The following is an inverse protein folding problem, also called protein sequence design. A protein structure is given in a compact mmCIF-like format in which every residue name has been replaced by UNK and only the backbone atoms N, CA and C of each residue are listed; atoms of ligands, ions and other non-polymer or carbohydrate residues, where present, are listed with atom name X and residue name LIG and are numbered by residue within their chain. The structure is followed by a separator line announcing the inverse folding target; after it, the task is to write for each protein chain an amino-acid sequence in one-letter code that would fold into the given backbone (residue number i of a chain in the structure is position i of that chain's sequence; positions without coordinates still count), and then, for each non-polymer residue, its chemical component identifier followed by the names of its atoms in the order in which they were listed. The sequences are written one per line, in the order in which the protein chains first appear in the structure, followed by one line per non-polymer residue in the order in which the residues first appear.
data_IF_297557238667
#
_entry.id   IF_297557238667
#
_cell.length_a   1.000
_cell.length_b   1.000
_cell.length_c   1.000
_cell.angle_alpha   90.00
_cell.angle_beta   90.00
_cell.angle_gamma   90.00
#
_symmetry.space_group_name_H-M   'P 1'
#
loop_
_entity.id
_entity.type
_entity.pdbx_description
1 polymer ?
#
# COMPACT_ATOMS: atom_id res chain seq x y z
N UNK A 1 -4.27 -61.72 -66.90
CA UNK A 1 -3.63 -61.92 -67.97
C UNK A 1 -3.10 -60.29 -67.88
N UNK A 2 -1.93 -60.35 -68.39
CA UNK A 2 -1.03 -59.44 -68.23
C UNK A 2 -1.07 -58.22 -68.66
N UNK A 3 -0.37 -57.06 -67.89
CA UNK A 3 0.48 -56.02 -68.60
C UNK A 3 1.47 -55.13 -67.59
N UNK A 4 2.51 -55.21 -67.16
CA UNK A 4 3.41 -54.67 -67.88
C UNK A 4 3.37 -52.93 -68.51
N UNK A 5 3.58 -52.11 -68.35
CA UNK A 5 4.67 -51.48 -67.89
C UNK A 5 4.72 -50.31 -68.91
N UNK A 6 5.06 -49.17 -69.03
CA UNK A 6 5.87 -47.80 -69.14
C UNK A 6 6.26 -47.45 -68.95
N UNK A 7 7.49 -46.57 -69.08
CA UNK A 7 9.28 -46.47 -68.72
C UNK A 7 8.81 -45.24 -69.47
N UNK A 8 10.11 -44.09 -69.46
CA UNK A 8 9.61 -42.94 -68.00
C UNK A 8 10.51 -41.77 -68.33
N UNK A 9 10.75 -40.68 -67.73
CA UNK A 9 11.90 -39.92 -67.72
C UNK A 9 11.25 -38.58 -68.41
N UNK A 10 11.55 -37.10 -67.46
CA UNK A 10 12.05 -36.02 -67.40
C UNK A 10 12.69 -35.23 -66.56
N UNK A 11 14.04 -35.46 -66.25
CA UNK A 11 15.16 -34.18 -65.30
C UNK A 11 14.47 -33.12 -64.46
N UNK A 12 15.06 -33.17 -63.64
CA UNK A 12 15.96 -31.87 -63.12
C UNK A 12 15.33 -30.74 -62.16
N UNK A 13 15.21 -30.35 -60.97
CA UNK A 13 15.98 -29.02 -60.51
C UNK A 13 15.56 -28.92 -58.85
N UNK A 14 16.79 -29.21 -58.24
CA UNK A 14 17.15 -28.56 -56.86
C UNK A 14 16.26 -28.27 -55.47
N UNK A 15 17.28 -28.39 -54.73
CA UNK A 15 16.93 -28.29 -52.95
C UNK A 15 16.61 -27.25 -53.08
N UNK A 16 15.31 -27.10 -51.52
CA UNK A 16 14.57 -25.84 -51.14
C UNK A 16 14.97 -26.35 -49.82
N UNK A 17 15.79 -25.83 -48.85
CA UNK A 17 15.60 -25.63 -47.21
C UNK A 17 14.67 -24.66 -47.07
N UNK A 18 13.95 -24.91 -46.31
CA UNK A 18 12.90 -23.65 -46.11
C UNK A 18 11.93 -23.92 -44.92
N UNK A 19 12.98 -23.91 -43.64
CA UNK A 19 11.73 -23.22 -42.30
C UNK A 19 10.62 -23.82 -41.81
N UNK A 20 10.56 -24.85 -40.97
CA UNK A 20 9.56 -24.27 -40.11
C UNK A 20 10.03 -23.78 -38.83
N UNK A 21 9.63 -22.41 -39.07
CA UNK A 21 10.18 -21.94 -37.49
C UNK A 21 8.40 -21.66 -37.35
N UNK A 22 8.56 -22.69 -36.03
CA UNK A 22 7.91 -22.56 -34.86
C UNK A 22 7.83 -21.41 -34.17
N UNK A 23 6.60 -20.48 -34.60
CA UNK A 23 6.32 -19.77 -33.71
C UNK A 23 5.63 -19.81 -32.89
N UNK A 24 6.92 -19.95 -31.34
CA UNK A 24 6.60 -19.82 -29.86
C UNK A 24 6.50 -18.85 -29.61
N UNK A 25 4.93 -18.56 -29.41
CA UNK A 25 4.52 -17.35 -28.44
C UNK A 25 5.51 -17.39 -27.42
N UNK A 26 6.46 -16.62 -27.29
CA UNK A 26 7.14 -16.51 -25.84
C UNK A 26 5.71 -15.94 -24.46
N UNK A 27 5.04 -16.43 -23.87
CA UNK A 27 4.02 -15.65 -22.78
C UNK A 27 5.30 -15.40 -22.25
N UNK A 28 5.38 -13.90 -22.26
CA UNK A 28 5.92 -13.60 -20.83
C UNK A 28 4.81 -14.23 -19.70
N UNK A 29 5.94 -14.88 -18.71
CA UNK A 29 5.08 -14.88 -17.17
C UNK A 29 4.80 -13.86 -16.95
N UNK A 30 3.78 -13.60 -16.70
CA UNK A 30 3.20 -12.16 -16.31
C UNK A 30 3.39 -12.44 -14.81
N UNK A 31 4.24 -11.48 -14.04
CA UNK A 31 4.97 -11.73 -12.60
C UNK A 31 3.50 -11.36 -12.13
N UNK A 32 3.45 -12.48 -11.08
CA UNK A 32 2.42 -12.51 -9.90
C UNK A 32 2.49 -11.52 -9.25
N UNK A 33 1.92 -10.43 -8.87
CA UNK A 33 2.12 -9.70 -8.10
C UNK A 33 2.26 -9.35 -6.57
N UNK A 34 3.26 -8.71 -6.29
CA UNK A 34 3.97 -8.40 -4.56
C UNK A 34 2.20 -8.38 -4.16
N UNK A 35 1.74 -9.48 -3.25
CA UNK A 35 0.77 -9.12 -2.52
C UNK A 35 1.11 -9.54 -0.99
N UNK A 36 0.45 -7.94 -0.02
CA UNK A 36 -0.41 -7.24 -0.25
C UNK A 36 0.26 -6.25 -1.44
N UNK A 37 -0.02 -4.94 -2.17
CA UNK A 37 0.81 -4.38 -3.49
C UNK A 37 1.05 -3.51 -2.00
N UNK A 38 2.27 -2.70 -2.39
CA UNK A 38 2.99 -2.02 -1.34
C UNK A 38 2.93 -0.22 -2.25
N UNK A 39 3.12 0.67 -1.88
CA UNK A 39 3.77 1.78 -2.49
C UNK A 39 5.20 1.45 -2.25
N UNK A 40 5.36 3.04 -3.34
CA UNK A 40 7.05 2.40 -3.55
C UNK A 40 7.02 4.07 -2.44
N UNK A 41 6.82 4.64 -1.69
CA UNK A 41 7.28 5.56 -1.09
C UNK A 41 7.99 5.10 0.42
N UNK A 42 8.65 5.22 0.86
CA UNK A 42 9.56 5.22 2.34
C UNK A 42 10.12 6.32 2.81
N UNK A 43 8.58 7.17 3.75
CA UNK A 43 9.40 8.45 4.12
C UNK A 43 10.87 7.99 4.93
N UNK A 44 11.76 8.82 5.21
CA UNK A 44 12.61 8.78 6.32
C UNK A 44 12.21 9.35 7.29
N UNK A 45 11.33 10.89 7.26
CA UNK A 45 10.98 11.47 8.56
C UNK A 45 10.03 11.20 9.28
N UNK A 46 9.39 11.05 10.36
CA UNK A 46 8.76 10.85 11.32
C UNK A 46 8.02 11.70 12.51
N UNK A 47 6.96 12.21 12.65
CA UNK A 47 6.69 12.15 13.60
C UNK A 47 7.29 12.56 14.75
N UNK A 48 7.14 13.21 16.03
CA UNK A 48 7.30 12.94 17.73
C UNK A 48 6.22 11.71 17.89
N UNK A 49 6.78 10.93 18.27
CA UNK A 49 5.62 9.63 18.92
C UNK A 49 5.03 10.17 20.31
N UNK A 50 4.94 10.70 20.82
CA UNK A 50 4.85 11.69 22.52
C UNK A 50 3.66 12.84 21.92
N UNK A 51 3.96 13.58 20.78
CA UNK A 51 3.07 14.36 19.95
C UNK A 51 2.17 13.32 19.26
N UNK A 52 2.39 12.64 18.75
CA UNK A 52 1.04 11.62 18.02
C UNK A 52 0.46 11.12 19.54
N UNK A 53 0.58 10.53 20.07
CA UNK A 53 0.06 10.08 21.79
C UNK A 53 -0.92 11.00 21.82
N UNK A 54 -0.35 12.84 22.49
CA UNK A 54 -1.12 12.89 23.09
C UNK A 54 -2.42 13.67 22.12
N UNK A 55 -2.17 13.94 20.40
CA UNK A 55 -3.47 13.91 19.79
C UNK A 55 -3.86 13.13 19.51
N UNK A 56 -3.78 11.75 19.35
CA UNK A 56 -4.99 10.77 19.42
C UNK A 56 -5.47 10.33 20.22
N UNK A 57 -4.96 10.80 21.96
CA UNK A 57 -5.55 10.96 23.41
C UNK A 57 -6.70 12.22 23.18
N UNK A 58 -6.42 13.06 22.52
CA UNK A 58 -7.40 14.23 22.83
C UNK A 58 -7.98 14.21 21.85
N UNK A 59 -7.84 13.80 20.61
CA UNK A 59 -9.17 13.34 19.58
C UNK A 59 -9.99 12.46 19.84
N UNK A 60 -9.98 11.16 20.76
CA UNK A 60 -10.20 10.36 20.94
C UNK A 60 -11.01 10.22 22.48
N UNK A 61 -10.88 11.49 22.90
CA UNK A 61 -11.11 12.26 24.26
C UNK A 61 -10.83 11.40 25.54
N UNK A 62 -9.93 10.48 25.45
CA UNK A 62 -9.37 9.72 26.34
C UNK A 62 -9.74 8.29 26.51
N UNK A 63 -10.67 8.03 25.86
CA UNK A 63 -12.22 7.19 25.91
C UNK A 63 -11.57 5.50 25.93
N UNK A 64 -10.28 5.35 24.82
CA UNK A 64 -9.75 4.45 24.69
C UNK A 64 -8.42 3.48 24.84
N UNK A 65 -8.35 2.21 24.41
CA UNK A 65 -7.05 2.16 25.03
C UNK A 65 -6.76 1.72 23.27
N UNK A 66 -5.32 2.01 23.05
CA UNK A 66 -4.66 2.27 21.83
C UNK A 66 -3.34 1.45 21.89
N UNK A 67 -2.81 1.16 20.97
CA UNK A 67 -1.24 0.43 20.35
C UNK A 67 -0.88 1.12 19.58
N UNK A 68 0.37 1.71 19.80
CA UNK A 68 1.29 2.45 19.10
C UNK A 68 2.38 2.15 18.52
N UNK A 69 2.74 2.17 17.02
CA UNK A 69 3.69 1.20 16.22
C UNK A 69 4.93 2.54 16.15
N UNK A 70 5.88 2.21 15.88
CA UNK A 70 6.98 2.37 15.37
C UNK A 70 7.17 4.07 14.27
N UNK A 71 6.47 3.91 13.23
CA UNK A 71 6.38 4.33 12.39
C UNK A 71 4.96 5.46 12.52
N UNK A 72 4.28 5.58 13.58
CA UNK A 72 3.05 6.94 14.00
C UNK A 72 1.80 6.48 14.02
N UNK A 73 1.73 4.79 13.23
CA UNK A 73 0.07 4.43 13.43
C UNK A 73 -0.22 3.94 14.94
N UNK A 74 -1.62 4.34 14.71
CA UNK A 74 -1.73 3.98 16.35
C UNK A 74 -2.85 3.07 16.10
N UNK A 75 -3.48 1.94 16.95
CA UNK A 75 -4.22 1.13 16.24
C UNK A 75 -5.32 0.82 17.20
N UNK A 76 -6.73 1.33 17.85
CA UNK A 76 -7.42 1.38 19.26
C UNK A 76 -7.94 -0.29 18.89
N UNK A 77 -7.76 -0.61 19.88
CA UNK A 77 -8.04 -2.09 20.79
C UNK A 77 -9.76 -2.11 22.02
N UNK A 78 -9.75 -3.29 21.93
CA UNK A 78 -11.02 -3.75 23.02
C UNK A 78 -10.16 -2.91 24.68
N UNK A 79 -11.26 -2.54 25.23
CA UNK A 79 -10.67 -1.89 26.41
C UNK A 79 -10.33 -3.54 27.44
N UNK A 80 -9.37 -3.56 28.41
CA UNK A 80 -8.58 -4.89 29.33
C UNK A 80 -8.17 -5.75 28.67
N UNK A 81 -7.56 -5.58 27.50
CA UNK A 81 -6.91 -6.81 26.83
C UNK A 81 -5.71 -6.79 27.57
N UNK A 82 -4.88 -8.03 27.72
CA UNK A 82 -3.58 -7.44 28.12
C UNK A 82 -2.73 -6.93 27.62
N UNK A 83 -1.11 -6.67 27.49
CA UNK A 83 -0.76 -6.23 26.47
C UNK A 83 0.02 -6.60 25.59
N UNK A 84 0.04 -8.18 25.88
CA UNK A 84 0.73 -9.30 24.45
C UNK A 84 -0.93 -9.14 23.57
N UNK A 85 -1.88 -9.54 24.04
CA UNK A 85 -3.17 -9.30 23.56
C UNK A 85 -3.79 -8.13 22.66
N UNK A 86 -3.59 -7.12 23.11
CA UNK A 86 -3.59 -5.46 22.79
C UNK A 86 -2.43 -5.60 21.47
N UNK A 87 -1.41 -5.55 21.50
CA UNK A 87 -0.37 -5.98 20.60
C UNK A 87 -0.68 -6.94 19.61
N UNK A 88 -1.05 -8.05 19.95
CA UNK A 88 -1.62 -9.19 18.15
C UNK A 88 -2.97 -8.53 18.18
N UNK A 89 -3.84 -8.50 18.52
CA UNK A 89 -4.85 -7.43 18.16
C UNK A 89 -4.88 -5.92 17.32
N UNK A 90 -3.63 -5.33 17.74
CA UNK A 90 -3.19 -4.36 16.83
C UNK A 90 -2.76 -4.63 15.30
N UNK A 91 -1.84 -5.65 15.53
CA UNK A 91 -0.94 -6.05 13.94
C UNK A 91 -2.39 -7.02 13.22
N UNK A 92 -2.83 -7.60 13.76
CA UNK A 92 -4.15 -8.15 13.06
C UNK A 92 -5.03 -6.98 12.56
N UNK A 93 -5.54 -5.70 13.41
CA UNK A 93 -6.23 -4.85 12.65
C UNK A 93 -5.42 -4.49 10.96
N UNK A 94 -3.62 -3.82 11.38
CA UNK A 94 -3.08 -3.31 10.47
C UNK A 94 -2.74 -4.62 9.19
N UNK A 95 -2.87 -6.29 9.81
CA UNK A 95 -2.83 -6.77 8.12
C UNK A 95 -4.30 -7.44 7.76
N UNK A 96 -5.46 -6.51 8.50
CA UNK A 96 -6.67 -6.73 7.42
C UNK A 96 -7.06 -5.15 6.32
N UNK A 97 -6.32 -4.65 6.65
CA UNK A 97 -5.74 -3.22 6.38
C UNK A 97 -5.70 -3.52 5.40
N UNK A 98 -4.61 -3.90 4.90
CA UNK A 98 -3.29 -3.97 3.50
C UNK A 98 -3.54 -5.27 3.08
N UNK A 99 -4.42 -6.56 3.68
CA UNK A 99 -4.91 -7.51 2.78
C UNK A 99 -6.67 -7.25 2.27
N UNK A 100 -7.19 -6.12 2.22
CA UNK A 100 -8.00 -5.75 1.84
C UNK A 100 -7.75 -4.64 0.40
N UNK A 101 -8.59 -3.20 0.84
CA UNK A 101 -8.26 -2.30 -0.17
C UNK A 101 -8.02 -1.45 1.35
N UNK A 102 -7.12 -0.89 1.28
CA UNK A 102 -6.45 -0.04 2.35
C UNK A 102 -6.59 1.51 2.17
N UNK A 103 -7.81 1.99 1.79
CA UNK A 103 -9.02 3.29 1.87
C UNK A 103 -8.39 4.05 3.39
N UNK A 104 -8.31 5.09 2.86
CA UNK A 104 -8.58 5.95 3.84
C UNK A 104 -9.56 7.56 4.09
N UNK A 105 -9.71 8.01 4.94
CA UNK A 105 -10.75 8.66 5.38
C UNK A 105 -9.48 10.22 6.22
N UNK A 106 -9.00 11.18 5.23
CA UNK A 106 -8.48 12.12 5.87
C UNK A 106 -9.46 13.08 6.45
N UNK A 107 -9.40 13.34 7.57
CA UNK A 107 -10.09 14.33 8.64
C UNK A 107 -9.52 15.50 9.21
N UNK A 108 -9.69 16.91 8.51
CA UNK A 108 -8.93 18.30 9.40
C UNK A 108 -9.38 18.20 10.48
N UNK A 109 -8.52 18.21 11.24
CA UNK A 109 -8.84 18.57 12.87
C UNK A 109 -8.81 20.33 12.79
N UNK A 110 -9.55 20.71 14.31
CA UNK A 110 -9.55 21.79 14.67
C UNK A 110 -7.90 22.76 14.78
N UNK A 111 -6.79 21.81 15.36
CA UNK A 111 -5.70 22.73 15.12
C UNK A 111 -5.13 22.25 13.24
N UNK A 112 -5.44 22.17 13.03
CA UNK A 112 -5.30 22.03 11.06
C UNK A 112 -4.47 20.44 11.15
N UNK A 113 -4.16 19.74 12.05
CA UNK A 113 -4.17 18.08 12.45
C UNK A 113 -4.57 17.50 11.15
N UNK A 114 -4.46 16.77 10.20
CA UNK A 114 -5.28 15.28 9.55
C UNK A 114 -4.79 14.24 10.48
N UNK A 115 -5.95 14.01 10.88
CA UNK A 115 -6.66 12.62 11.37
C UNK A 115 -6.47 11.96 10.28
N UNK A 116 -5.74 10.90 9.90
CA UNK A 116 -5.84 9.63 8.76
C UNK A 116 -6.55 8.50 9.38
N UNK A 117 -8.39 8.46 9.21
CA UNK A 117 -8.23 6.97 9.52
C UNK A 117 -8.94 5.59 8.37
N UNK A 118 -8.63 4.64 8.68
CA UNK A 118 -9.19 3.71 7.52
C UNK A 118 -10.24 2.79 7.58
N UNK A 119 -10.42 1.97 6.82
CA UNK A 119 -11.44 1.08 7.19
C UNK A 119 -11.05 0.00 8.52
N UNK A 120 -10.25 -0.15 9.17
CA UNK A 120 -10.23 -1.18 10.84
C UNK A 120 -9.72 0.38 11.58
N UNK A 121 -9.80 -0.17 12.94
CA UNK A 121 -9.59 0.88 13.80
C UNK A 121 -8.21 1.41 14.04
N UNK A 122 -7.46 1.89 13.00
CA UNK A 122 -6.45 2.58 13.02
C UNK A 122 -6.33 3.56 12.47
N UNK A 123 -5.17 4.65 12.76
CA UNK A 123 -5.49 6.12 12.71
C UNK A 123 -3.64 6.38 12.16
N UNK A 124 -3.24 7.87 11.59
CA UNK A 124 -2.27 8.12 11.62
C UNK A 124 -2.83 9.94 12.03
N UNK A 125 -2.30 10.29 12.36
CA UNK A 125 -2.13 11.93 12.54
C UNK A 125 -0.89 12.50 12.40
N UNK A 126 -1.66 13.29 11.10
CA UNK A 126 -0.04 14.08 10.39
C UNK A 126 -0.26 15.42 11.09
N UNK A 127 0.64 15.95 12.57
CA UNK A 127 0.78 17.76 12.87
C UNK A 127 0.87 18.25 11.49
N UNK A 128 0.45 19.59 11.30
CA UNK A 128 0.25 20.42 10.07
C UNK A 128 1.90 20.85 10.35
N UNK A 129 2.43 21.65 11.36
CA UNK A 129 3.62 22.02 11.43
C UNK A 129 4.93 21.01 10.92
N UNK A 130 4.70 20.23 11.01
CA UNK A 130 5.46 18.49 11.27
C UNK A 130 5.43 18.28 9.34
N UNK A 131 4.72 18.10 8.66
CA UNK A 131 4.38 18.41 7.55
C UNK A 131 4.45 20.02 6.82
N UNK A 132 4.45 20.63 7.41
CA UNK A 132 5.25 22.03 6.45
C UNK A 132 6.42 22.04 6.54
N UNK A 133 7.32 21.61 7.70
CA UNK A 133 8.57 21.37 7.29
C UNK A 133 9.47 20.43 6.57
N UNK A 134 8.57 19.42 6.27
CA UNK A 134 9.15 18.23 5.13
C UNK A 134 8.09 18.34 3.82
N UNK A 135 7.28 19.51 3.75
CA UNK A 135 6.25 19.92 2.11
C UNK A 135 6.72 19.19 0.82
N UNK A 136 8.23 19.78 0.69
CA UNK A 136 8.83 19.66 -0.51
C UNK A 136 8.98 18.23 -0.76
N UNK A 137 9.57 17.25 0.11
CA UNK A 137 9.10 15.36 -0.46
C UNK A 137 7.93 15.56 -0.21
N UNK A 138 6.73 15.62 0.97
CA UNK A 138 5.82 15.27 0.52
C UNK A 138 4.83 15.62 -1.07
N UNK A 139 4.97 16.90 -1.09
CA UNK A 139 4.66 17.73 -2.82
C UNK A 139 5.24 16.60 -3.44
N UNK A 140 6.72 16.60 -4.15
CA UNK A 140 7.33 15.25 -4.84
C UNK A 140 7.26 13.89 -4.67
N UNK A 141 6.76 13.53 -3.45
CA UNK A 141 6.87 12.24 -3.54
C UNK A 141 4.99 11.26 -3.03
N UNK A 142 4.04 11.98 -2.83
CA UNK A 142 2.66 12.02 -2.40
C UNK A 142 2.38 10.30 -3.34
N UNK A 143 2.07 10.63 -4.85
CA UNK A 143 2.22 9.76 -5.72
C UNK A 143 2.52 8.47 -5.71
N UNK A 144 3.73 8.30 -5.02
CA UNK A 144 4.69 7.27 -4.50
C UNK A 144 3.92 6.16 -3.32
N UNK A 145 3.35 6.71 -2.78
CA UNK A 145 1.90 6.67 -1.82
C UNK A 145 0.89 5.41 -2.09
N UNK A 146 0.92 5.75 -3.17
CA UNK A 146 -0.09 4.25 -4.20
C UNK A 146 0.48 3.49 -4.42
N UNK A 147 -0.12 2.45 -4.08
CA UNK A 147 0.24 0.75 -4.73
C UNK A 147 0.03 0.78 -6.49
N UNK A 148 0.57 0.30 -6.51
CA UNK A 148 0.59 -0.27 -8.05
C UNK A 148 -0.81 -0.58 -8.44
N UNK A 149 -1.19 0.10 -9.60
CA UNK A 149 -2.34 0.34 -10.26
C UNK A 149 -3.47 0.76 -9.60
N UNK A 150 -3.00 1.76 -8.58
CA UNK A 150 -4.26 1.81 -7.91
C UNK A 150 -4.50 3.47 -8.17
N UNK A 151 -6.45 3.50 -8.40
CA UNK A 151 -6.64 4.79 -8.12
C UNK A 151 -7.68 5.19 -7.44
N UNK A 152 -7.51 5.98 -6.93
CA UNK A 152 -8.30 6.68 -5.74
C UNK A 152 -8.80 8.33 -6.75
N UNK A 153 -10.22 8.04 -6.21
CA UNK A 153 -10.77 9.15 -7.03
C UNK A 153 -11.33 10.09 -6.09
N UNK A 154 -10.76 11.51 -6.47
CA UNK A 154 -10.80 12.88 -5.27
C UNK A 154 -12.19 13.44 -6.09
N UNK A 155 -12.47 14.69 -5.51
CA UNK A 155 -12.70 15.75 -6.14
C UNK A 155 -12.13 16.59 -7.41
N UNK A 156 -10.90 16.67 -7.18
CA UNK A 156 -10.27 17.07 -8.29
C UNK A 156 -10.10 16.01 -9.33
N UNK A 157 -10.04 14.44 -9.18
CA UNK A 157 -10.01 13.56 -10.15
C UNK A 157 -9.37 12.76 -9.97
N UNK A 158 -8.56 11.53 -10.73
CA UNK A 158 -8.37 10.61 -10.46
C UNK A 158 -6.78 10.72 -9.84
N UNK A 159 -5.98 10.36 -9.39
CA UNK A 159 -4.99 10.81 -8.22
C UNK A 159 -4.88 11.86 -8.33
N UNK A 160 -5.37 13.00 -8.17
CA UNK A 160 -5.05 14.45 -8.30
C UNK A 160 -5.42 14.95 -6.44
N UNK A 161 -4.25 15.17 -5.72
CA UNK A 161 -4.40 15.71 -3.80
C UNK A 161 -4.89 16.65 -4.02
N UNK A 162 -5.17 17.67 -3.19
CA UNK A 162 -5.73 18.77 -2.49
C UNK A 162 -3.96 18.57 -1.12
N UNK A 163 -3.43 19.45 -0.78
CA UNK A 163 -2.99 19.41 0.57
C UNK A 163 -2.89 18.23 1.72
N UNK A 164 -4.74 18.28 1.71
CA UNK A 164 -4.91 17.09 2.81
C UNK A 164 -4.88 16.10 2.41
N UNK A 165 -5.29 15.58 0.91
CA UNK A 165 -5.07 14.22 0.35
C UNK A 165 -3.88 14.39 0.01
N UNK A 166 -2.54 14.80 0.17
CA UNK A 166 -1.41 14.63 0.25
C UNK A 166 -0.45 14.27 1.71
N UNK A 167 -0.85 14.81 2.29
CA UNK A 167 -0.51 14.50 3.78
C UNK A 167 -1.36 13.46 4.36
N UNK A 168 -2.58 12.83 3.60
CA UNK A 168 -3.25 11.41 3.84
C UNK A 168 -2.25 10.61 3.44
N UNK A 169 -1.91 10.59 2.43
CA UNK A 169 -1.30 9.64 1.47
C UNK A 169 0.72 9.56 2.31
N UNK A 170 0.79 10.47 2.85
CA UNK A 170 2.10 10.30 3.74
C UNK A 170 1.69 9.58 5.23
N UNK A 171 0.46 9.68 5.40
CA UNK A 171 -0.08 9.20 6.57
C UNK A 171 -0.24 7.20 6.61
N UNK A 172 -0.59 7.08 4.99
CA UNK A 172 -0.93 5.88 4.66
C UNK A 172 0.17 4.88 4.34
N UNK A 173 1.16 5.85 4.09
CA UNK A 173 2.63 5.32 3.67
C UNK A 173 3.24 4.46 5.40
N UNK A 174 3.03 5.66 6.14
CA UNK A 174 3.30 4.98 7.65
C UNK A 174 2.37 3.61 8.09
N UNK A 175 1.63 3.65 7.56
CA UNK A 175 0.51 2.34 8.01
C UNK A 175 1.15 1.12 6.95
N UNK A 176 1.16 1.59 5.81
CA UNK A 176 1.61 0.24 5.35
C UNK A 176 3.45 -0.53 5.71
N UNK A 177 4.11 1.09 6.24
CA UNK A 177 5.03 0.52 6.66
C UNK A 177 5.34 -0.41 7.93
N UNK A 178 4.32 0.57 9.09
CA UNK A 178 4.19 -0.88 10.13
C UNK A 178 3.49 -1.39 9.92
N UNK A 179 2.47 -2.07 9.04
CA UNK A 179 1.84 -3.38 8.50
C UNK A 179 2.67 -4.42 7.83
N UNK A 180 3.82 -3.65 7.40
CA UNK A 180 4.90 -4.70 6.76
C UNK A 180 5.88 -5.09 7.76
N UNK A 181 5.95 -4.62 8.06
CA UNK A 181 7.25 -4.42 9.78
C UNK A 181 7.06 -3.97 10.98
N UNK A 182 5.40 -4.90 11.00
CA UNK A 182 4.89 -4.31 13.05
C UNK A 182 6.52 -4.39 13.78
N UNK A 183 6.31 -3.21 14.55
CA UNK A 183 7.13 -2.84 16.02
C UNK A 183 6.25 -2.22 16.63
N UNK A 184 5.93 -2.91 17.92
CA UNK A 184 4.85 -1.82 18.67
C UNK A 184 5.99 -1.08 19.80
N UNK A 185 5.80 0.16 19.97
CA UNK A 185 6.54 0.81 21.38
C UNK A 185 6.08 1.26 22.09
N UNK A 186 4.38 1.26 22.25
CA UNK A 186 3.67 2.07 23.40
C UNK A 186 2.23 1.54 23.21
N UNK A 187 2.05 1.06 24.64
CA UNK A 187 0.28 0.86 25.01
C UNK A 187 -0.29 1.71 25.50
N UNK A 188 -1.17 2.39 25.07
CA UNK A 188 -1.88 3.20 25.68
C UNK A 188 -3.17 3.22 26.17
N UNK A 189 -3.14 2.75 27.76
CA UNK A 189 -4.35 2.74 28.36
C UNK A 189 -5.66 3.90 28.69
N UNK A 190 -6.73 3.84 28.38
CA UNK A 190 -7.98 4.57 28.47
C UNK A 190 -7.81 5.14 30.21
N UNK A 191 -8.29 6.67 29.95
CA UNK A 191 -8.10 7.14 31.66
C UNK A 191 -9.32 7.64 32.24
#
# INVERSE_FOLDING_TARGET
MAASAMVPNRRNIVLGLGATALFARQSHAQETPDFPPKPAWTPSFFPNLDEIVERVRHYGRNAHDFVVFQKTTCCLVPPGLSDTEAEKAAVEVLQKIISFHPDMNPQTMADGNILVGYNHPAYNVIPLDFARQHWREIEERHLDGLTRDEVLVTPLGPNVFDDVGKMALLGRSYMFMDALSATVVRIERAV
#
